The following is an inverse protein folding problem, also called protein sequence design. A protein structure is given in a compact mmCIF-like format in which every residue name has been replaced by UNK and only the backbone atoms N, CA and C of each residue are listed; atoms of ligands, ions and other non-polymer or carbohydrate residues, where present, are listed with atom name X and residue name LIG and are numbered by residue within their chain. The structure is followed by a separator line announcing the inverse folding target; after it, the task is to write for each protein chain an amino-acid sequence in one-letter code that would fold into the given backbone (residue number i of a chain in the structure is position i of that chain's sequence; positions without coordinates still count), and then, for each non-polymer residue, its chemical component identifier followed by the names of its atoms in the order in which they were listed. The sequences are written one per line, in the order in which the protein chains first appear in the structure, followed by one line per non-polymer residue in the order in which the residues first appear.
data_IF_768055765684
#
_entry.id   IF_768055765684
#
_cell.length_a   1.000
_cell.length_b   1.000
_cell.length_c   1.000
_cell.angle_alpha   90.00
_cell.angle_beta   90.00
_cell.angle_gamma   90.00
#
_symmetry.space_group_name_H-M   'P 1'
#
loop_
_entity.id
_entity.type
_entity.pdbx_description
1 polymer ?
#
# COMPACT_ATOMS: atom_id res chain seq x y z
N UNK A 1 -5.39 -6.08 -26.43
CA UNK A 1 -5.75 -5.38 -25.60
C UNK A 1 -5.49 -6.55 -24.64
N UNK A 2 -5.60 -5.61 -23.09
CA UNK A 2 -5.07 -7.40 -22.29
C UNK A 2 -7.06 -7.14 -21.14
N UNK A 3 -7.80 -6.60 -21.56
CA UNK A 3 -9.00 -6.48 -21.19
C UNK A 3 -10.14 -7.01 -22.42
N UNK A 4 -11.27 -7.71 -21.83
CA UNK A 4 -12.48 -8.40 -22.38
C UNK A 4 -13.37 -8.11 -21.90
N UNK A 5 -14.90 -7.84 -22.27
CA UNK A 5 -15.96 -8.05 -21.65
C UNK A 5 -17.00 -8.91 -22.38
N UNK A 6 -17.92 -9.85 -22.03
CA UNK A 6 -18.66 -10.79 -21.98
C UNK A 6 -19.39 -10.13 -22.89
N UNK A 7 -20.47 -10.50 -23.90
CA UNK A 7 -21.61 -9.93 -24.73
C UNK A 7 -22.46 -9.21 -23.88
N UNK A 8 -22.65 -9.80 -22.79
CA UNK A 8 -23.63 -9.58 -21.78
C UNK A 8 -23.19 -7.93 -21.28
N UNK A 9 -21.89 -8.14 -21.14
CA UNK A 9 -21.39 -6.92 -20.63
C UNK A 9 -21.55 -5.44 -21.08
N UNK A 10 -21.38 -5.96 -22.74
CA UNK A 10 -21.88 -4.88 -23.54
C UNK A 10 -23.27 -4.26 -23.87
N UNK A 11 -24.10 -4.87 -23.77
CA UNK A 11 -25.60 -4.66 -23.65
C UNK A 11 -26.00 -3.52 -22.62
N UNK A 12 -24.87 -3.63 -21.56
CA UNK A 12 -25.02 -2.79 -20.26
C UNK A 12 -24.59 -1.39 -20.70
N UNK A 13 -23.80 -0.85 -21.76
CA UNK A 13 -23.30 -0.21 -22.31
C UNK A 13 -23.84 1.38 -22.62
N UNK A 14 -25.41 1.22 -23.14
CA UNK A 14 -26.28 2.37 -23.57
C UNK A 14 -26.63 2.79 -22.43
N UNK A 15 -26.63 1.77 -20.75
CA UNK A 15 -27.28 2.49 -19.64
C UNK A 15 -25.64 3.11 -18.76
N UNK A 16 -24.27 3.38 -19.51
CA UNK A 16 -23.52 3.83 -19.01
C UNK A 16 -23.49 5.41 -19.73
N UNK A 17 -23.95 5.31 -21.04
CA UNK A 17 -23.68 7.14 -21.45
C UNK A 17 -24.82 7.19 -21.25
N UNK A 18 -26.32 6.56 -20.77
CA UNK A 18 -26.96 7.37 -20.04
C UNK A 18 -26.89 8.00 -18.74
N UNK A 19 -25.15 7.81 -18.25
CA UNK A 19 -25.05 8.06 -17.44
C UNK A 19 -24.03 9.68 -17.04
N UNK A 20 -23.88 10.41 -18.31
CA UNK A 20 -23.60 11.61 -18.76
C UNK A 20 -24.41 12.97 -18.87
N UNK A 21 -24.67 12.95 -17.81
CA UNK A 21 -26.30 13.74 -17.35
C UNK A 21 -25.32 14.60 -16.26
N UNK A 22 -25.99 15.75 -16.48
CA UNK A 22 -25.10 17.28 -15.98
C UNK A 22 -23.55 17.49 -16.14
N UNK A 23 -23.18 17.42 -15.14
CA UNK A 23 -21.43 17.89 -15.00
C UNK A 23 -20.32 15.78 -14.98
N UNK A 24 -21.69 15.12 -15.22
CA UNK A 24 -20.67 14.10 -15.11
C UNK A 24 -19.68 14.03 -16.57
N UNK A 25 -18.22 13.76 -16.76
CA UNK A 25 -17.46 13.68 -18.02
C UNK A 25 -16.67 12.64 -17.70
N UNK A 26 -16.70 11.69 -16.35
CA UNK A 26 -16.10 10.64 -16.59
C UNK A 26 -16.91 9.55 -15.84
N UNK A 27 -17.00 8.23 -16.10
CA UNK A 27 -18.01 7.37 -15.98
C UNK A 27 -16.81 5.68 -15.72
N UNK A 28 -16.56 5.93 -14.73
CA UNK A 28 -16.16 4.36 -14.27
C UNK A 28 -17.14 2.41 -13.73
N UNK A 29 -16.05 1.78 -14.00
CA UNK A 29 -17.17 0.30 -13.65
C UNK A 29 -15.69 0.00 -13.15
N UNK A 30 -16.23 -1.27 -12.39
CA UNK A 30 -15.27 -2.26 -11.71
C UNK A 30 -14.93 -3.38 -13.30
N UNK A 31 -12.89 -3.50 -12.23
CA UNK A 31 -12.42 -4.47 -13.44
C UNK A 31 -12.25 -5.92 -12.71
N UNK A 32 -12.51 -6.89 -13.18
CA UNK A 32 -12.31 -8.51 -12.82
C UNK A 32 -11.16 -9.16 -13.27
N UNK A 33 -10.06 -8.97 -12.23
CA UNK A 33 -8.65 -9.66 -12.22
C UNK A 33 -9.09 -11.06 -12.82
N UNK A 34 -8.33 -11.34 -14.52
CA UNK A 34 -9.05 -12.85 -14.90
C UNK A 34 -7.47 -13.79 -14.78
N UNK A 35 -6.43 -13.51 -13.99
CA UNK A 35 -5.02 -13.91 -13.51
C UNK A 35 -5.16 -14.59 -12.34
N UNK A 36 -6.47 -14.36 -11.90
CA UNK A 36 -6.50 -14.85 -10.14
C UNK A 36 -5.60 -16.37 -9.98
N UNK A 37 -6.06 -17.18 -11.07
CA UNK A 37 -5.87 -18.57 -10.84
C UNK A 37 -4.19 -19.19 -10.88
N UNK A 38 -3.57 -18.18 -11.30
CA UNK A 38 -1.67 -18.30 -11.86
C UNK A 38 -1.07 -18.57 -10.27
N UNK A 39 -1.30 -18.80 -9.23
CA UNK A 39 -0.82 -18.59 -8.39
C UNK A 39 -0.87 -18.42 -6.42
N UNK A 40 -0.56 -18.25 -5.36
CA UNK A 40 -0.74 -17.71 -4.68
C UNK A 40 -0.67 -16.09 -4.64
N UNK A 41 0.42 -15.49 -5.20
CA UNK A 41 0.99 -14.65 -5.67
C UNK A 41 -0.64 -13.86 -6.53
N UNK A 42 -0.85 -14.67 -7.34
CA UNK A 42 -1.76 -14.02 -8.20
C UNK A 42 -2.61 -13.99 -7.76
N UNK A 43 -3.62 -14.38 -6.62
CA UNK A 43 -4.48 -14.95 -5.62
C UNK A 43 -4.88 -13.89 -5.25
N UNK A 44 -3.43 -13.36 -4.12
CA UNK A 44 -3.27 -11.97 -3.34
C UNK A 44 -3.49 -10.36 -3.98
N UNK A 45 -2.84 -10.96 -5.70
CA UNK A 45 -2.68 -9.21 -5.96
C UNK A 45 -4.12 -9.08 -6.44
N UNK A 46 -4.73 -10.09 -7.31
CA UNK A 46 -5.95 -10.28 -7.77
C UNK A 46 -7.34 -9.24 -6.50
N UNK A 47 -7.19 -10.24 -5.19
CA UNK A 47 -8.07 -9.96 -4.45
C UNK A 47 -7.70 -8.63 -3.86
N UNK A 48 -5.86 -7.68 -3.94
CA UNK A 48 -6.07 -6.52 -3.31
C UNK A 48 -6.74 -5.56 -4.71
N UNK A 49 -6.55 -5.84 -5.84
CA UNK A 49 -7.24 -5.24 -6.98
C UNK A 49 -8.59 -5.47 -6.85
N UNK A 50 -9.53 -6.27 -6.53
CA UNK A 50 -11.00 -6.91 -6.34
C UNK A 50 -11.27 -5.51 -5.53
N UNK A 51 -10.77 -5.46 -4.36
CA UNK A 51 -10.80 -4.41 -3.41
C UNK A 51 -10.87 -3.14 -2.90
N UNK A 52 -9.88 -2.51 -4.18
CA UNK A 52 -9.33 -1.33 -4.53
C UNK A 52 -10.74 -1.31 -6.12
N UNK A 53 -10.94 -2.16 -6.63
CA UNK A 53 -11.50 -1.86 -7.96
C UNK A 53 -12.88 -1.77 -7.67
N UNK A 54 -13.63 -2.37 -6.25
CA UNK A 54 -14.70 -2.70 -5.76
C UNK A 54 -14.29 -1.39 -4.51
N UNK A 55 -15.00 -1.92 -3.23
CA UNK A 55 -15.15 -1.43 -2.00
C UNK A 55 -14.69 -0.27 -1.87
N UNK A 56 -13.51 0.00 -2.31
CA UNK A 56 -12.67 1.41 -2.40
C UNK A 56 -13.64 2.26 -3.54
N UNK A 57 -13.24 1.92 -4.57
CA UNK A 57 -13.94 3.09 -5.49
C UNK A 57 -15.48 3.33 -5.32
N UNK A 58 -16.19 2.29 -4.75
CA UNK A 58 -17.28 2.54 -4.39
C UNK A 58 -17.38 4.20 -3.69
N UNK A 59 -16.46 4.00 -2.05
CA UNK A 59 -16.65 4.68 -1.41
C UNK A 59 -16.25 6.23 -1.58
N UNK A 60 -15.18 5.69 -2.34
CA UNK A 60 -14.40 7.33 -3.39
C UNK A 60 -15.59 7.91 -3.85
N UNK A 61 -16.05 7.21 -4.73
CA UNK A 61 -17.14 8.06 -5.73
C UNK A 61 -17.97 8.21 -5.16
N UNK A 62 -19.11 7.74 -3.99
CA UNK A 62 -19.37 8.08 -3.62
C UNK A 62 -19.92 7.66 -1.66
N UNK A 63 -20.01 7.93 -0.76
CA UNK A 63 -20.24 9.90 -0.27
C UNK A 63 -18.92 10.68 -0.95
N UNK A 64 -17.79 10.15 -1.04
CA UNK A 64 -16.47 11.22 -0.83
C UNK A 64 -16.18 12.00 -1.51
N UNK A 65 -16.93 11.61 -3.56
CA UNK A 65 -16.21 12.44 -4.11
C UNK A 65 -15.14 12.42 -4.75
N UNK A 66 -14.00 11.61 -4.38
CA UNK A 66 -12.47 11.88 -4.45
C UNK A 66 -12.13 10.89 -5.31
N UNK A 67 -13.07 9.72 -6.18
CA UNK A 67 -12.62 9.23 -7.00
C UNK A 67 -12.02 9.90 -8.40
N UNK A 68 -11.12 9.57 -8.74
CA UNK A 68 -10.33 9.56 -10.48
C UNK A 68 -10.76 8.83 -11.63
N UNK A 69 -9.73 8.89 -12.25
CA UNK A 69 -9.72 7.84 -13.05
C UNK A 69 -8.51 7.22 -12.63
N UNK A 70 -9.09 5.74 -12.12
CA UNK A 70 -7.93 4.92 -12.47
C UNK A 70 -8.44 2.93 -13.17
N UNK A 71 -9.42 3.07 -13.72
CA UNK A 71 -9.92 1.80 -14.28
C UNK A 71 -9.09 2.60 -15.95
N UNK A 72 -8.43 1.50 -16.62
CA UNK A 72 -8.24 1.34 -17.99
C UNK A 72 -9.68 1.90 -18.98
N UNK A 73 -11.36 0.62 -18.66
CA UNK A 73 -12.15 0.64 -19.06
C UNK A 73 -13.29 1.98 -18.53
N UNK A 74 -12.87 2.86 -17.86
CA UNK A 74 -13.68 3.95 -17.44
C UNK A 74 -13.83 5.29 -19.03
N UNK A 75 -14.81 5.68 -19.34
CA UNK A 75 -15.41 5.95 -20.63
C UNK A 75 -15.64 7.44 -20.01
N UNK A 76 -14.84 8.54 -20.90
CA UNK A 76 -14.41 10.07 -21.24
C UNK A 76 -15.53 10.32 -22.00
N UNK A 77 -16.36 11.71 -21.51
CA UNK A 77 -17.08 12.60 -22.15
C UNK A 77 -15.67 13.36 -23.44
N UNK A 78 -15.95 12.81 -24.94
CA UNK A 78 -15.00 13.14 -25.59
C UNK A 78 -14.51 14.62 -26.06
N UNK A 79 -15.98 15.50 -25.80
CA UNK A 79 -16.14 16.70 -25.99
C UNK A 79 -15.72 17.65 -25.47
N UNK A 80 -15.48 17.12 -24.00
CA UNK A 80 -15.26 17.94 -22.61
C UNK A 80 -13.41 17.37 -22.62
N UNK A 81 -13.05 16.58 -23.14
CA UNK A 81 -12.03 16.36 -22.68
C UNK A 81 -11.08 17.17 -24.16
N UNK A 82 -11.37 17.00 -25.44
CA UNK A 82 -10.99 17.70 -26.59
C UNK A 82 -10.97 18.81 -26.02
N UNK A 83 -12.15 19.82 -25.54
CA UNK A 83 -11.82 21.29 -25.14
C UNK A 83 -11.13 21.73 -23.93
N UNK A 84 -10.67 20.18 -23.06
CA UNK A 84 -9.97 20.80 -21.88
C UNK A 84 -8.27 20.11 -21.77
N UNK A 85 -7.69 19.79 -22.67
CA UNK A 85 -6.03 19.91 -23.09
C UNK A 85 -6.75 17.94 -22.73
N UNK A 86 -6.75 17.03 -22.88
CA UNK A 86 -6.89 15.84 -23.01
C UNK A 86 -7.09 15.05 -21.63
N UNK A 87 -6.76 13.82 -21.80
CA UNK A 87 -6.96 12.88 -20.82
C UNK A 87 -5.28 12.66 -20.02
N UNK A 88 -4.81 13.44 -20.24
CA UNK A 88 -3.26 13.14 -20.28
C UNK A 88 -2.50 14.40 -19.57
N UNK A 89 -1.04 14.31 -18.93
CA UNK A 89 -0.25 15.88 -18.76
C UNK A 89 0.97 14.95 -19.66
N UNK A 90 1.83 15.94 -20.30
CA UNK A 90 2.89 15.26 -21.60
C UNK A 90 4.19 15.00 -20.67
N UNK A 91 4.35 15.11 -19.41
CA UNK A 91 5.62 14.50 -19.07
C UNK A 91 5.37 13.24 -18.13
N UNK A 92 6.22 11.86 -18.82
CA UNK A 92 6.05 10.98 -18.25
C UNK A 92 6.49 10.89 -17.24
N UNK A 93 7.69 11.09 -16.69
CA UNK A 93 8.06 11.59 -15.04
C UNK A 93 7.65 12.27 -14.24
N UNK A 94 7.20 13.21 -14.64
CA UNK A 94 6.33 13.64 -13.21
C UNK A 94 5.07 13.78 -13.35
N UNK A 95 4.42 12.77 -14.46
CA UNK A 95 2.94 12.69 -14.18
C UNK A 95 2.48 11.13 -14.92
N UNK A 96 3.24 10.66 -13.96
CA UNK A 96 3.62 8.75 -14.22
C UNK A 96 2.15 8.35 -14.30
N UNK A 97 1.05 8.91 -13.42
CA UNK A 97 -0.22 8.43 -13.03
C UNK A 97 -0.84 9.63 -13.93
N UNK A 98 -0.70 9.43 -15.08
CA UNK A 98 -1.46 9.96 -16.02
C UNK A 98 -2.74 9.80 -15.90
N UNK A 99 -3.56 8.78 -15.50
CA UNK A 99 -5.05 8.84 -15.79
C UNK A 99 -5.38 9.74 -14.47
N UNK A 100 -4.72 9.38 -13.50
CA UNK A 100 -4.99 9.88 -11.80
C UNK A 100 -5.39 11.74 -11.99
N UNK A 101 -4.21 12.03 -13.13
CA UNK A 101 -3.58 13.58 -12.81
C UNK A 101 -5.03 14.15 -14.00
N UNK A 102 -5.60 13.44 -15.19
CA UNK A 102 -6.35 13.60 -16.01
C UNK A 102 -8.24 13.66 -15.50
N UNK A 103 -8.26 12.52 -14.20
CA UNK A 103 -9.35 12.85 -13.35
C UNK A 103 -9.19 14.23 -12.24
N UNK A 104 -7.74 14.38 -12.03
CA UNK A 104 -7.67 15.81 -10.69
C UNK A 104 -8.07 16.81 -12.23
N UNK A 105 -7.34 17.11 -13.02
CA UNK A 105 -7.74 18.02 -14.31
C UNK A 105 -9.59 18.54 -14.08
N UNK A 106 -9.83 17.11 -14.35
CA UNK A 106 -11.69 16.64 -14.73
C UNK A 106 -12.40 17.59 -13.18
N UNK A 107 -11.77 17.37 -11.81
CA UNK A 107 -12.83 17.55 -10.81
C UNK A 107 -12.20 19.30 -10.34
N UNK A 108 -11.21 19.60 -10.77
CA UNK A 108 -10.78 20.99 -10.77
C UNK A 108 -11.32 22.17 -11.39
N UNK A 109 -11.92 21.51 -12.70
CA UNK A 109 -13.06 22.57 -13.64
C UNK A 109 -14.34 22.05 -13.39
N UNK A 110 -15.15 21.57 -12.57
CA UNK A 110 -16.23 21.49 -11.77
C UNK A 110 -16.87 19.93 -12.95
N UNK A 111 -16.19 19.12 -13.64
CA UNK A 111 -16.73 18.17 -13.68
C UNK A 111 -17.25 16.55 -12.31
N UNK A 112 -17.66 15.92 -12.60
CA UNK A 112 -18.13 15.05 -11.72
C UNK A 112 -17.49 13.45 -12.60
N UNK A 113 -17.23 12.48 -11.70
CA UNK A 113 -16.86 11.41 -11.79
C UNK A 113 -17.94 10.53 -10.94
N UNK A 114 -18.72 9.66 -11.74
CA UNK A 114 -19.37 8.54 -11.35
C UNK A 114 -18.75 6.59 -11.74
N UNK A 115 -19.25 5.95 -10.80
CA UNK A 115 -18.87 5.16 -10.47
C UNK A 115 -19.71 4.07 -10.43
N UNK A 116 -20.11 2.93 -11.18
CA UNK A 116 -21.37 2.06 -11.63
C UNK A 116 -20.72 0.76 -11.30
N UNK A 117 -22.37 0.06 -10.38
CA UNK A 117 -21.70 -1.10 -9.94
C UNK A 117 -22.46 -2.46 -10.86
N UNK A 118 -22.84 -1.88 -11.69
CA UNK A 118 -23.95 -2.98 -13.18
C UNK A 118 -23.15 -3.40 -13.68
N UNK A 119 -22.19 -2.88 -14.40
CA UNK A 119 -21.02 -2.94 -15.57
C UNK A 119 -19.96 -3.59 -14.94
N UNK A 120 -19.12 -4.41 -15.25
CA UNK A 120 -18.15 -4.84 -15.37
C UNK A 120 -17.17 -5.42 -16.53
N UNK A 121 -15.82 -5.19 -16.09
CA UNK A 121 -14.84 -5.91 -17.74
C UNK A 121 -13.65 -6.46 -16.86
N UNK A 122 -12.82 -7.53 -17.77
CA UNK A 122 -12.35 -8.73 -17.08
C UNK A 122 -11.12 -8.20 -17.61
N UNK A 123 -10.25 -7.98 -17.03
CA UNK A 123 -8.85 -7.12 -17.21
C UNK A 123 -7.41 -8.56 -16.69
N UNK A 124 -6.52 -8.73 -17.36
CA UNK A 124 -5.70 -9.32 -17.32
C UNK A 124 -4.58 -9.15 -17.30
N UNK A 125 -3.61 -9.52 -16.00
CA UNK A 125 -1.81 -8.65 -15.85
C UNK A 125 -1.41 -9.97 -15.94
N UNK A 126 -0.17 -9.51 -15.48
CA UNK A 126 1.26 -10.39 -15.13
C UNK A 126 1.40 -10.18 -13.69
N UNK A 127 1.24 -11.58 -12.93
CA UNK A 127 0.65 -11.40 -11.52
C UNK A 127 2.07 -12.60 -10.93
N UNK A 128 3.35 -12.57 -11.50
CA UNK A 128 4.33 -12.92 -10.78
C UNK A 128 4.88 -11.91 -9.60
N UNK A 129 5.65 -12.59 -8.97
CA UNK A 129 6.56 -11.77 -8.25
C UNK A 129 6.75 -10.28 -7.80
N UNK A 130 7.55 -10.88 -9.03
CA UNK A 130 8.36 -9.55 -9.42
C UNK A 130 7.76 -8.43 -10.13
N UNK A 131 6.39 -8.83 -11.19
CA UNK A 131 5.84 -8.05 -12.10
C UNK A 131 4.68 -6.97 -11.12
N UNK A 132 4.33 -7.68 -9.98
CA UNK A 132 3.45 -7.29 -9.21
C UNK A 132 4.07 -6.20 -7.94
N UNK A 133 5.26 -6.79 -7.64
CA UNK A 133 6.34 -5.35 -6.92
C UNK A 133 6.61 -4.35 -8.02
N UNK A 134 7.11 -4.62 -9.14
CA UNK A 134 7.26 -3.31 -10.21
C UNK A 134 5.42 -2.45 -10.60
N UNK A 135 4.88 -2.89 -10.65
CA UNK A 135 3.30 -2.55 -10.75
C UNK A 135 3.35 -1.38 -9.11
N UNK A 136 3.41 -2.49 -7.94
CA UNK A 136 2.91 -1.49 -6.66
C UNK A 136 4.24 -0.24 -6.29
N UNK A 137 5.36 -0.38 -7.35
CA UNK A 137 6.42 0.80 -6.91
C UNK A 137 6.29 1.44 -8.08
N UNK A 138 5.61 1.18 -9.29
CA UNK A 138 4.91 1.86 -10.28
C UNK A 138 3.70 2.90 -9.57
N UNK A 139 2.60 2.64 -9.38
CA UNK A 139 1.59 2.94 -8.24
C UNK A 139 2.45 4.10 -6.85
N UNK A 140 3.12 3.42 -6.06
CA UNK A 140 3.49 4.18 -5.14
C UNK A 140 4.66 5.75 -5.75
N UNK A 141 5.14 5.19 -6.81
CA UNK A 141 6.20 6.36 -7.20
C UNK A 141 4.99 7.42 -7.91
N UNK A 142 4.13 6.90 -8.63
CA UNK A 142 2.93 7.63 -9.18
C UNK A 142 2.69 9.03 -8.16
N UNK A 143 2.14 8.38 -6.98
CA UNK A 143 1.47 8.61 -5.70
C UNK A 143 2.53 9.98 -5.00
N UNK A 144 3.94 9.48 -4.98
CA UNK A 144 4.51 10.59 -4.37
C UNK A 144 5.09 11.82 -5.61
N UNK A 145 4.74 11.39 -6.89
CA UNK A 145 5.02 12.41 -7.83
C UNK A 145 3.50 13.13 -7.53
N UNK A 146 2.12 12.76 -7.39
CA UNK A 146 0.81 13.48 -7.35
C UNK A 146 0.93 14.28 -5.67
N UNK A 147 1.85 13.66 -5.23
CA UNK A 147 1.77 14.19 -3.73
C UNK A 147 2.59 15.68 -3.38
N UNK A 148 3.59 15.89 -4.43
CA UNK A 148 4.45 17.05 -4.67
C UNK A 148 3.90 18.14 -6.10
N UNK A 149 2.90 17.78 -6.98
CA UNK A 149 2.19 18.52 -7.75
C UNK A 149 0.99 19.45 -7.18
N UNK A 150 1.38 20.99 -7.72
CA UNK A 150 0.36 21.67 -8.15
C UNK A 150 -1.44 21.45 -8.16
N UNK A 151 -1.26 20.05 -8.58
CA UNK A 151 -3.12 19.79 -8.64
C UNK A 151 -3.30 19.29 -7.82
N UNK A 152 -2.66 18.15 -6.73
CA UNK A 152 -2.69 17.67 -5.35
C UNK A 152 -3.09 18.79 -4.87
N UNK A 153 -2.18 20.06 -4.35
CA UNK A 153 -2.42 21.04 -3.18
C UNK A 153 -3.56 21.74 -3.82
N UNK A 154 -4.29 22.33 -5.32
CA UNK A 154 -5.05 22.85 -5.65
C UNK A 154 -6.35 21.97 -4.99
N UNK A 155 -6.61 20.94 -5.06
CA UNK A 155 -7.88 20.30 -4.78
C UNK A 155 -7.88 19.89 -3.20
N UNK A 156 -6.69 19.18 -2.77
CA UNK A 156 -7.25 19.81 -1.36
C UNK A 156 -7.17 20.94 -0.62
N UNK A 157 -6.86 21.69 -1.15
CA UNK A 157 -7.25 23.80 -0.66
C UNK A 157 -9.16 23.58 -1.09
N UNK A 158 -9.47 22.64 -1.94
CA UNK A 158 -10.63 22.93 -2.27
C UNK A 158 -11.78 21.96 -1.68
N UNK A 159 -11.34 20.65 -0.98
CA UNK A 159 -11.58 20.14 -0.68
C UNK A 159 -12.53 20.28 0.92
N UNK A 160 -13.48 20.00 1.82
CA UNK A 160 -14.09 19.81 3.14
C UNK A 160 -13.09 18.87 3.56
N UNK A 161 -12.91 19.14 5.37
CA UNK A 161 -12.15 18.50 5.58
C UNK A 161 -12.22 17.03 5.83
N UNK A 162 -13.30 16.64 5.76
CA UNK A 162 -13.81 14.87 5.29
C UNK A 162 -13.14 14.36 4.37
N UNK A 163 -13.14 15.04 2.83
CA UNK A 163 -13.14 15.17 2.08
C UNK A 163 -11.70 14.97 1.64
N UNK A 164 -10.91 16.00 2.09
CA UNK A 164 -9.24 16.03 2.11
C UNK A 164 -8.56 14.65 3.18
N UNK A 165 -9.26 14.88 4.16
CA UNK A 165 -8.61 13.55 4.61
C UNK A 165 -9.13 12.43 3.81
N UNK A 166 -9.97 12.11 3.61
CA UNK A 166 -10.33 10.61 2.82
C UNK A 166 -9.44 11.34 0.91
N UNK A 167 -9.21 12.30 0.59
CA UNK A 167 -8.60 12.18 -0.71
C UNK A 167 -7.12 12.18 -0.36
N UNK A 168 -6.47 12.38 0.45
CA UNK A 168 -5.39 12.31 1.59
C UNK A 168 -4.88 10.95 1.51
N UNK A 169 -6.21 10.14 2.43
CA UNK A 169 -5.78 8.55 2.46
C UNK A 169 -5.74 7.25 1.40
N UNK A 170 -6.92 7.79 0.78
CA UNK A 170 -7.05 6.79 -1.01
C UNK A 170 -6.00 7.36 -2.01
N UNK A 171 -4.98 8.28 -1.93
CA UNK A 171 -4.08 8.46 -2.30
C UNK A 171 -2.97 8.76 -2.07
N UNK A 172 -1.68 9.54 -1.65
CA UNK A 172 -0.56 9.26 -1.26
C UNK A 172 -0.75 9.28 0.01
N UNK A 173 -1.49 9.33 0.44
CA UNK A 173 -1.68 8.86 2.37
C UNK A 173 -1.30 7.88 2.36
N UNK A 174 -1.93 6.38 1.74
CA UNK A 174 -1.53 5.39 2.50
C UNK A 174 0.03 4.69 2.07
N UNK A 175 0.59 5.10 0.83
CA UNK A 175 1.83 5.12 0.36
C UNK A 175 2.86 5.42 2.09
N UNK A 176 2.36 6.79 2.33
CA UNK A 176 3.32 7.66 3.29
C UNK A 176 3.17 7.26 4.46
N UNK A 177 2.05 5.94 4.98
CA UNK A 177 1.70 5.80 5.95
C UNK A 177 2.87 4.15 5.94
N UNK A 178 2.56 3.40 4.75
CA UNK A 178 3.69 2.43 4.65
C UNK A 178 5.15 3.02 4.92
N UNK A 179 5.36 4.04 4.22
CA UNK A 179 7.10 4.26 4.63
C UNK A 179 7.05 4.88 6.03
N UNK A 180 6.13 5.36 6.59
CA UNK A 180 6.09 5.71 8.12
C UNK A 180 6.20 4.37 9.02
N UNK A 181 5.56 3.34 8.54
CA UNK A 181 5.73 2.32 9.45
C UNK A 181 7.00 1.30 9.02
N UNK A 182 7.50 1.82 8.47
CA UNK A 182 9.23 0.95 8.00
C UNK A 182 10.32 2.24 8.94
N UNK A 183 9.96 3.21 8.73
CA UNK A 183 10.55 4.35 9.39
C UNK A 183 10.94 4.40 10.70
N UNK A 184 9.37 4.13 11.38
CA UNK A 184 8.84 3.82 12.87
C UNK A 184 9.20 2.74 13.51
N UNK A 185 10.02 1.62 12.98
CA UNK A 185 10.32 0.15 12.94
C UNK A 185 12.28 0.64 13.22
N UNK A 186 12.40 1.35 12.10
CA UNK A 186 13.84 1.66 12.46
C UNK A 186 14.14 2.03 13.21
N UNK A 187 13.22 3.43 13.59
CA UNK A 187 13.85 4.64 14.85
C UNK A 187 13.63 3.34 15.93
N UNK A 188 12.83 2.84 15.91
CA UNK A 188 12.40 1.80 17.44
C UNK A 188 13.73 1.23 17.59
N UNK A 189 14.30 0.34 17.17
CA UNK A 189 15.09 -0.14 16.85
C UNK A 189 16.43 0.49 17.33
N UNK A 190 17.03 1.58 16.57
CA UNK A 190 17.71 2.33 17.02
C UNK A 190 17.58 3.22 18.73
N UNK A 191 16.18 3.56 18.88
CA UNK A 191 15.75 4.06 19.89
C UNK A 191 16.16 2.82 21.35
N UNK A 192 15.43 1.52 21.42
CA UNK A 192 16.33 0.68 22.26
C UNK A 192 17.48 0.76 22.32
N UNK A 193 18.23 0.37 21.42
CA UNK A 193 19.37 -0.21 20.70
C UNK A 193 19.85 1.18 21.97
N UNK A 194 19.62 2.08 21.82
CA UNK A 194 19.95 2.96 22.36
C UNK A 194 19.79 3.78 24.29
N UNK A 195 18.92 2.95 24.54
CA UNK A 195 18.58 2.64 25.89
C UNK A 195 19.09 1.62 26.62
N UNK A 196 19.53 0.89 25.56
CA UNK A 196 20.13 -0.50 26.27
C UNK A 196 21.83 0.10 25.94
N UNK A 197 22.64 0.33 25.79
CA UNK A 197 23.54 1.12 25.38
C UNK A 197 23.96 2.01 26.70
N UNK A 198 22.76 2.94 27.12
CA UNK A 198 23.11 3.82 27.99
C UNK A 198 22.83 2.88 29.26
N UNK A 199 22.48 1.67 29.81
CA UNK A 199 22.24 1.11 30.40
C UNK A 199 20.97 1.52 31.83
N UNK A 200 20.27 2.55 30.65
CA UNK A 200 18.98 3.09 31.14
C UNK A 200 17.30 2.31 31.35
N UNK A 201 17.94 1.09 30.54
CA UNK A 201 16.79 0.18 31.13
C UNK A 201 15.47 -0.02 32.05
N UNK A 202 16.74 -0.39 33.33
CA UNK A 202 15.95 -0.57 34.45
C UNK A 202 16.33 0.95 35.47
N UNK A 203 16.45 2.09 34.91
CA UNK A 203 16.44 3.02 35.74
C UNK A 203 15.59 3.68 37.01
N UNK A 204 14.11 3.03 36.19
CA UNK A 204 12.84 3.38 37.11
C UNK A 204 12.73 2.87 38.04
N UNK A 205 13.29 1.32 37.80
CA UNK A 205 13.17 0.33 38.72
C UNK A 205 14.06 -0.13 40.23
N UNK A 206 15.20 1.02 39.47
CA UNK A 206 16.25 0.92 40.57
C UNK A 206 16.40 1.90 41.43
N UNK A 207 15.02 2.59 41.79
CA UNK A 207 14.80 3.74 43.15
C UNK A 207 15.60 5.06 42.71
N UNK A 208 16.87 5.12 42.16
CA UNK A 208 18.21 6.25 42.11
C UNK A 208 17.63 7.24 41.43
N UNK A 209 16.50 7.91 40.56
CA UNK A 209 16.24 9.16 40.28
C UNK A 209 15.42 10.14 40.43
N UNK A 210 14.48 9.43 41.11
CA UNK A 210 13.02 10.25 41.79
C UNK A 210 11.90 9.71 42.91
N UNK A 211 13.16 9.30 43.96
CA UNK A 211 13.18 8.99 45.38
C UNK A 211 12.73 10.43 45.93
N UNK A 212 12.77 11.70 45.43
CA UNK A 212 12.35 13.08 46.08
C UNK A 212 10.87 13.43 45.51
N UNK A 213 10.69 12.47 44.36
CA UNK A 213 9.15 12.94 43.88
C UNK A 213 8.01 12.38 43.81
N UNK A 214 7.72 11.01 44.37
CA UNK A 214 6.76 10.28 44.77
C UNK A 214 6.11 9.15 43.87
N UNK A 215 6.86 8.94 42.60
CA UNK A 215 6.14 8.33 41.79
C UNK A 215 7.21 7.30 41.95
N UNK A 216 6.68 5.99 42.75
CA UNK A 216 6.87 4.85 43.41
C UNK A 216 6.72 3.76 42.63
N UNK A 217 5.77 3.59 41.33
CA UNK A 217 5.21 2.73 40.31
C UNK A 217 5.24 3.21 39.63
N UNK A 218 6.12 4.00 38.96
CA UNK A 218 6.52 4.08 37.16
C UNK A 218 7.12 3.06 36.73
N UNK A 219 6.27 2.00 35.90
CA UNK A 219 7.07 0.97 35.11
C UNK A 219 8.28 1.21 34.02
N UNK A 220 9.27 0.67 34.54
CA UNK A 220 10.91 1.16 33.66
C UNK A 220 10.40 1.84 32.29
N UNK A 221 11.73 2.30 31.74
CA UNK A 221 11.26 2.67 30.27
C UNK A 221 11.03 1.41 29.33
N UNK A 222 11.48 0.41 29.24
CA UNK A 222 11.15 -0.86 28.46
C UNK A 222 9.42 -0.89 28.32
N UNK A 223 8.71 -0.44 29.73
CA UNK A 223 7.52 -0.62 29.37
C UNK A 223 6.65 0.27 29.05
N UNK A 224 7.17 1.67 28.90
CA UNK A 224 7.29 2.67 28.17
C UNK A 224 6.42 2.90 26.65
N UNK A 225 7.28 1.98 26.31
CA UNK A 225 6.82 1.65 24.56
C UNK A 225 6.55 0.12 23.90
N UNK A 226 5.46 -0.28 24.61
CA UNK A 226 4.85 -1.22 24.17
C UNK A 226 5.08 -1.41 22.75
N UNK A 227 5.94 -2.68 22.08
CA UNK A 227 6.15 -2.65 20.95
C UNK A 227 4.68 -3.53 19.65
N UNK A 228 3.78 -3.75 20.56
CA UNK A 228 2.47 -4.83 20.20
C UNK A 228 1.49 -3.80 18.89
N UNK A 229 1.61 -2.29 18.49
CA UNK A 229 0.93 -1.35 17.68
C UNK A 229 1.37 -2.16 16.31
N UNK A 230 2.22 -2.97 15.79
CA UNK A 230 2.60 -3.26 14.85
C UNK A 230 2.02 -4.36 14.11
N UNK A 231 1.42 -5.36 15.21
CA UNK A 231 0.73 -6.38 14.95
C UNK A 231 -1.15 -5.34 14.27
N UNK A 232 -1.08 -4.60 15.37
CA UNK A 232 -2.69 -4.07 14.79
C UNK A 232 -2.75 -2.98 13.92
N UNK A 233 -1.77 -2.65 13.79
CA UNK A 233 -1.24 -1.64 11.97
C UNK A 233 -1.63 -3.25 11.23
N UNK A 234 -0.91 -4.56 10.75
CA UNK A 234 -0.75 -5.15 10.15
C UNK A 234 -2.37 -5.60 10.10
N UNK A 235 -3.05 -5.95 11.06
CA UNK A 235 -4.31 -7.01 11.13
C UNK A 235 -5.64 -5.67 10.66
N UNK A 236 -5.36 -4.41 11.05
CA UNK A 236 -6.37 -3.32 10.63
C UNK A 236 -6.37 -3.25 9.13
N UNK A 237 -4.75 -3.52 8.31
CA UNK A 237 -4.80 -3.49 6.93
C UNK A 237 -5.10 -4.23 6.62
N UNK A 238 -5.28 -5.48 6.93
CA UNK A 238 -6.28 -6.59 6.15
C UNK A 238 -7.62 -6.84 6.02
N UNK A 239 -8.22 -5.74 6.84
CA UNK A 239 -9.40 -5.41 7.04
C UNK A 239 -10.46 -5.33 5.76
N UNK A 240 -9.72 -4.55 4.86
CA UNK A 240 -10.85 -4.63 3.70
C UNK A 240 -10.69 -5.86 3.06
N UNK A 241 -9.73 -6.59 2.88
CA UNK A 241 -9.69 -8.17 2.33
C UNK A 241 -10.89 -8.99 2.85
N UNK A 242 -10.99 -8.88 4.09
CA UNK A 242 -11.77 -9.64 5.05
C UNK A 242 -13.55 -9.16 4.29
N UNK A 243 -13.32 -7.91 4.40
CA UNK A 243 -14.71 -7.30 3.77
C UNK A 243 -15.22 -7.74 2.86
N UNK A 244 -14.52 -7.93 1.85
CA UNK A 244 -14.42 -8.04 0.76
C UNK A 244 -15.31 -10.12 0.93
N UNK A 245 -14.27 -10.95 1.38
CA UNK A 245 -15.02 -12.09 1.47
C UNK A 245 -16.33 -12.53 2.20
N UNK A 246 -16.53 -11.06 2.97
CA UNK A 246 -17.72 -10.70 3.65
C UNK A 246 -18.99 -10.80 2.99
N UNK A 247 -18.52 -9.78 1.67
CA UNK A 247 -19.69 -9.35 0.55
C UNK A 247 -19.44 -10.47 -0.27
N UNK A 248 -18.84 -11.00 -0.73
CA UNK A 248 -18.61 -12.59 -1.41
C UNK A 248 -19.30 -13.74 -0.99
N UNK A 249 -19.44 -13.74 0.44
CA UNK A 249 -20.56 -14.90 0.28
C UNK A 249 -20.30 -15.29 2.11
N UNK A 250 -20.53 -14.52 3.23
CA UNK A 250 -20.87 -13.98 4.11
C UNK A 250 -19.74 -14.70 5.44
N UNK A 251 -19.89 -14.23 6.27
CA UNK A 251 -18.76 -14.54 7.31
C UNK A 251 -18.01 -15.94 7.50
N UNK A 252 -19.08 -16.98 7.14
CA UNK A 252 -17.78 -18.56 6.57
C UNK A 252 -17.01 -18.37 5.73
N UNK A 253 -17.44 -17.58 4.55
CA UNK A 253 -16.21 -17.02 3.33
C UNK A 253 -14.84 -16.18 3.88
N UNK A 254 -15.68 -15.37 4.84
CA UNK A 254 -14.12 -13.96 5.03
C UNK A 254 -13.54 -14.69 5.86
N UNK A 255 -13.84 -15.45 6.92
CA UNK A 255 -12.63 -16.16 7.50
C UNK A 255 -12.18 -17.45 6.90
N UNK A 256 -12.85 -18.36 6.22
CA UNK A 256 -11.97 -19.44 5.26
C UNK A 256 -10.90 -18.71 4.23
N UNK A 257 -11.52 -17.17 3.92
CA UNK A 257 -10.23 -17.23 2.51
C UNK A 257 -9.43 -16.32 3.32
N UNK A 258 -9.59 -15.62 4.44
CA UNK A 258 -8.58 -15.44 5.66
C UNK A 258 -7.45 -15.91 5.96
N UNK A 259 -7.51 -17.26 6.32
CA UNK A 259 -7.32 -18.37 7.03
C UNK A 259 -6.57 -19.10 5.90
N UNK A 260 -6.73 -19.34 4.48
CA UNK A 260 -6.01 -19.83 3.43
C UNK A 260 -5.18 -19.07 2.62
N UNK A 261 -5.57 -17.61 2.59
CA UNK A 261 -4.29 -16.36 2.36
C UNK A 261 -3.42 -16.48 3.56
N UNK A 262 -3.38 -16.54 4.88
CA UNK A 262 -2.42 -16.63 5.91
C UNK A 262 -1.70 -17.58 5.91
N UNK A 263 -2.09 -19.09 5.59
CA UNK A 263 -1.04 -20.29 5.33
C UNK A 263 -0.60 -20.11 3.90
N UNK A 264 -1.13 -19.35 2.99
CA UNK A 264 -0.18 -19.30 1.83
C UNK A 264 1.09 -18.39 1.29
N UNK A 265 0.74 -17.83 2.99
CA UNK A 265 2.21 -16.72 2.81
C UNK A 265 1.36 -15.45 2.50
N UNK A 266 -0.09 -14.83 2.67
CA UNK A 266 0.26 -13.20 2.10
C UNK A 266 0.56 -11.91 3.12
N UNK A 267 0.63 -12.67 4.43
CA UNK A 267 1.17 -11.80 5.56
C UNK A 267 3.13 -11.29 4.64
N UNK A 268 3.05 -12.53 4.40
CA UNK A 268 5.08 -12.66 3.87
C UNK A 268 5.39 -11.03 2.29
N UNK A 269 4.30 -11.80 1.60
CA UNK A 269 4.20 -10.98 0.85
C UNK A 269 3.81 -9.59 0.95
N UNK A 270 2.63 -9.11 1.34
CA UNK A 270 2.39 -8.09 1.88
C UNK A 270 2.72 -7.08 2.51
N UNK A 271 3.99 -7.39 3.62
CA UNK A 271 4.65 -6.55 4.09
C UNK A 271 6.12 -6.50 3.01
N UNK A 272 6.34 -7.07 2.29
CA UNK A 272 7.22 -6.87 1.21
C UNK A 272 6.80 -5.99 0.33
N UNK A 273 5.53 -6.20 0.23
CA UNK A 273 4.84 -4.63 -0.83
C UNK A 273 4.55 -3.47 -0.46
N UNK A 274 4.38 -3.79 0.83
CA UNK A 274 4.13 -2.55 1.90
C UNK A 274 5.56 -1.59 1.92
N UNK A 275 6.78 -2.63 2.27
CA UNK A 275 8.35 -2.15 1.96
C UNK A 275 8.83 -1.11 0.14
N UNK A 276 8.56 -2.06 -0.72
CA UNK A 276 8.52 -1.33 -2.27
C UNK A 276 7.57 -0.42 -1.94
N UNK A 277 6.01 0.06 -1.49
CA UNK A 277 5.28 0.91 -1.83
C UNK A 277 5.99 2.08 -0.79
N UNK A 278 6.74 2.02 0.41
CA UNK A 278 7.35 2.82 1.24
C UNK A 278 8.65 3.52 0.35
N UNK A 279 9.16 2.65 0.02
CA UNK A 279 10.64 2.97 -0.29
C UNK A 279 10.30 3.96 -1.88
N UNK A 280 9.31 3.21 -2.62
CA UNK A 280 9.16 4.37 -3.76
C UNK A 280 8.42 5.45 -3.85
N UNK A 281 7.64 5.71 -2.48
CA UNK A 281 7.29 7.28 -2.11
C UNK A 281 8.50 8.23 -1.61
N UNK A 282 9.61 7.58 -0.66
CA UNK A 282 10.33 8.13 -0.50
C UNK A 282 11.64 8.59 -1.47
N UNK A 283 11.58 7.81 -2.31
CA UNK A 283 13.19 7.72 -3.42
C UNK A 283 12.31 8.93 -4.29
N UNK A 284 10.70 8.93 -4.69
CA UNK A 284 10.06 9.62 -5.94
C UNK A 284 10.43 11.44 -5.01
N UNK A 285 9.40 11.20 -3.50
CA UNK A 285 9.35 12.64 -3.09
C UNK A 285 10.32 13.42 -2.98
N UNK A 286 11.97 12.90 -2.30
CA UNK A 286 13.44 13.29 -2.31
C UNK A 286 14.04 13.29 -3.54
N UNK A 287 14.05 12.63 -4.79
CA UNK A 287 14.51 12.74 -5.85
C UNK A 287 13.68 13.72 -7.13
N UNK A 288 11.82 14.45 -6.45
CA UNK A 288 11.25 15.45 -7.28
C UNK A 288 11.46 14.35 -8.75
N UNK A 289 11.63 13.01 -8.92
CA UNK A 289 11.44 12.38 -10.36
C UNK A 289 10.82 10.52 -10.03
N UNK A 290 9.76 10.41 -10.73
CA UNK A 290 9.57 8.95 -10.61
C UNK A 290 10.59 8.23 -11.45
N UNK A 291 10.79 6.92 -11.24
CA UNK A 291 11.95 6.42 -11.60
C UNK A 291 10.82 5.37 -12.81
N UNK A 292 10.71 5.22 -13.84
CA UNK A 292 9.89 4.72 -14.84
C UNK A 292 10.82 3.32 -14.85
N UNK A 293 10.27 2.40 -14.22
CA UNK A 293 10.35 1.13 -14.48
C UNK A 293 9.71 -0.21 -15.33
N UNK A 294 9.81 -0.14 -16.53
CA UNK A 294 9.19 -0.81 -17.43
C UNK A 294 8.21 -2.21 -16.71
N UNK A 295 7.03 -2.07 -16.53
CA UNK A 295 6.80 -3.35 -16.48
C UNK A 295 6.72 -4.28 -17.26
N UNK A 296 7.29 -5.54 -17.23
CA UNK A 296 7.33 -6.53 -18.02
C UNK A 296 6.18 -7.31 -18.37
N UNK A 297 6.03 -7.42 -18.91
CA UNK A 297 4.58 -8.62 -19.98
C UNK A 297 4.64 -9.51 -20.16
N UNK A 298 6.03 -10.62 -19.63
CA UNK A 298 6.19 -11.67 -19.76
C UNK A 298 6.39 -12.65 -18.27
N UNK A 299 5.02 -13.80 -18.08
CA UNK A 299 5.07 -14.58 -17.01
C UNK A 299 6.82 -14.88 -17.14
N UNK A 300 7.91 -14.96 -16.17
CA UNK A 300 8.66 -15.46 -15.74
C UNK A 300 8.62 -15.68 -14.07
N UNK A 301 8.54 -16.96 -14.00
CA UNK A 301 8.47 -17.55 -13.14
C UNK A 301 9.59 -17.88 -12.12
N UNK A 302 10.50 -17.69 -12.63
CA UNK A 302 12.15 -18.34 -12.15
C UNK A 302 13.11 -17.41 -12.28
N UNK A 303 13.90 -16.45 -11.18
CA UNK A 303 15.37 -16.07 -11.56
C UNK A 303 16.11 -16.77 -10.45
N UNK A 304 17.02 -16.03 -11.42
CA UNK A 304 18.17 -16.31 -10.03
C UNK A 304 18.60 -15.76 -8.81
N UNK A 305 19.16 -16.19 -7.97
CA UNK A 305 19.47 -15.60 -6.96
C UNK A 305 20.36 -14.65 -6.89
N UNK A 306 21.45 -14.11 -7.98
CA UNK A 306 21.80 -12.96 -8.19
C UNK A 306 20.86 -11.80 -8.70
N UNK A 307 19.86 -12.07 -9.55
CA UNK A 307 18.63 -11.09 -10.47
C UNK A 307 17.86 -10.93 -9.16
N UNK A 308 17.88 -11.82 -7.70
CA UNK A 308 16.40 -10.99 -7.20
C UNK A 308 17.64 -10.03 -5.76
N UNK A 309 18.81 -10.63 -5.60
CA UNK A 309 19.64 -10.09 -4.55
C UNK A 309 19.62 -8.53 -5.13
N UNK A 310 19.77 -8.49 -6.46
CA UNK A 310 19.99 -6.96 -7.09
C UNK A 310 19.38 -6.23 -6.90
N UNK A 311 18.36 -6.92 -7.26
CA UNK A 311 17.18 -5.85 -7.29
C UNK A 311 16.94 -5.40 -6.18
N UNK A 312 16.38 -5.85 -5.06
CA UNK A 312 16.10 -5.89 -3.65
C UNK A 312 16.92 -5.76 -2.68
N UNK A 313 18.39 -5.56 -2.72
CA UNK A 313 19.06 -5.39 -2.12
C UNK A 313 19.09 -4.02 -1.26
N UNK A 314 18.99 -2.84 -2.05
CA UNK A 314 19.04 -1.60 -1.21
C UNK A 314 18.09 -1.07 -0.96
N UNK A 315 16.79 -1.75 -1.39
CA UNK A 315 15.21 -1.65 -0.64
C UNK A 315 14.51 -2.25 0.43
N UNK A 316 15.17 -3.94 0.24
CA UNK A 316 15.21 -4.57 1.23
C UNK A 316 15.99 -5.21 1.94
N UNK A 317 16.83 -6.06 1.60
CA UNK A 317 17.96 -6.98 2.41
C UNK A 317 18.60 -6.12 3.08
N UNK A 318 19.51 -4.94 2.50
CA UNK A 318 20.39 -3.96 3.53
C UNK A 318 19.76 -3.45 4.57
N UNK A 319 18.68 -2.93 4.37
CA UNK A 319 18.23 -2.57 5.47
C UNK A 319 17.44 -3.57 6.39
N UNK A 320 17.30 -4.59 6.08
CA UNK A 320 16.97 -5.83 7.09
C UNK A 320 17.98 -6.22 7.65
N UNK A 321 19.18 -6.38 7.11
CA UNK A 321 20.74 -6.90 7.83
C UNK A 321 21.15 -5.88 8.77
N UNK A 322 21.13 -4.58 8.23
CA UNK A 322 21.33 -2.93 9.36
C UNK A 322 20.46 -3.37 10.64
N UNK A 323 18.90 -3.18 10.21
CA UNK A 323 17.93 -3.69 11.48
C UNK A 323 18.01 -4.97 12.41
N UNK A 324 18.71 -6.33 11.71
CA UNK A 324 19.06 -7.51 12.57
C UNK A 324 20.37 -7.46 13.18
N UNK A 325 20.91 -6.36 12.66
CA UNK A 325 22.81 -6.11 13.26
C UNK A 325 22.34 -5.83 14.77
N UNK A 326 21.00 -4.12 14.27
CA UNK A 326 20.83 -3.29 15.99
C UNK A 326 20.19 -4.22 16.66
N UNK A 327 19.36 -5.22 16.60
CA UNK A 327 18.73 -6.10 16.88
C UNK A 327 19.57 -7.26 17.87
N UNK A 328 20.21 -7.77 17.09
CA UNK A 328 21.56 -8.82 17.49
C UNK A 328 22.66 -7.66 18.88
N UNK A 329 22.73 -6.29 18.38
CA UNK A 329 23.45 -5.86 20.07
C UNK A 329 22.61 -5.26 20.80
N UNK A 330 21.68 -4.79 20.11
CA UNK A 330 20.32 -5.06 21.33
C UNK A 330 20.11 -5.59 22.30
N UNK A 331 20.02 -7.74 22.07
CA UNK A 331 20.01 -8.50 22.61
C UNK A 331 21.55 -8.50 23.67
N UNK A 332 22.26 -8.32 23.06
CA UNK A 332 23.62 -8.61 23.65
C UNK A 332 23.97 -7.74 24.56
N UNK A 333 23.16 -6.14 24.11
CA UNK A 333 23.75 -5.74 25.51
C UNK A 333 22.68 -5.24 26.27
N UNK A 334 21.64 -5.56 26.69
CA UNK A 334 20.35 -5.44 27.39
C UNK A 334 20.92 -6.00 28.61
N UNK A 335 19.99 -5.19 29.32
CA UNK A 335 20.48 -6.00 30.94
C UNK A 335 19.28 -7.47 31.17
N UNK A 336 18.36 -7.28 30.43
CA UNK A 336 17.08 -8.19 30.54
C UNK A 336 17.91 -9.64 29.32
N UNK A 337 17.26 -11.10 29.98
CA UNK A 337 17.50 -11.86 29.47
C UNK A 337 17.38 -12.05 28.22
N UNK A 338 18.01 -12.74 26.95
CA UNK A 338 18.10 -12.39 26.05
C UNK A 338 16.21 -13.22 25.24
N UNK A 339 16.16 -14.07 25.83
CA UNK A 339 14.32 -14.63 26.29
C UNK A 339 13.23 -13.40 26.38
N UNK A 340 13.32 -12.92 27.30
CA UNK A 340 12.63 -11.77 27.41
C UNK A 340 12.87 -10.65 26.29
N UNK A 341 14.44 -10.00 25.77
CA UNK A 341 14.00 -9.02 25.19
C UNK A 341 13.47 -9.92 23.56
N UNK A 342 13.57 -11.33 23.22
CA UNK A 342 12.54 -11.34 22.19
C UNK A 342 11.47 -11.32 22.10
N UNK A 343 10.87 -11.98 23.83
CA UNK A 343 9.13 -12.37 23.18
C UNK A 343 9.01 -10.50 23.68
N UNK A 344 9.40 -9.60 24.57
CA UNK A 344 8.73 -8.55 24.63
C UNK A 344 8.92 -7.63 23.92
N UNK A 345 10.02 -7.32 23.00
CA UNK A 345 10.78 -6.45 22.07
C UNK A 345 11.05 -6.59 20.92
N UNK A 346 11.53 -7.59 20.56
CA UNK A 346 11.83 -8.31 19.15
C UNK A 346 11.55 -8.85 18.36
N UNK A 347 10.42 -9.65 19.24
CA UNK A 347 9.85 -10.64 18.01
C UNK A 347 9.52 -10.45 16.36
N UNK A 348 8.64 -8.70 16.72
CA UNK A 348 8.04 -8.21 15.82
C UNK A 348 8.94 -8.00 14.57
N UNK A 349 10.11 -7.47 15.14
CA UNK A 349 11.08 -6.82 14.09
C UNK A 349 11.69 -7.81 13.08
N UNK A 350 12.53 -9.20 14.20
CA UNK A 350 12.58 -10.06 13.71
C UNK A 350 11.69 -10.57 12.62
N UNK A 351 10.21 -10.92 12.51
CA UNK A 351 9.35 -11.25 11.59
C UNK A 351 9.22 -10.18 10.89
N UNK A 352 9.74 -9.04 10.85
CA UNK A 352 9.92 -8.21 9.44
C UNK A 352 10.93 -8.23 8.99
N UNK A 353 12.26 -8.70 9.69
CA UNK A 353 13.14 -8.20 8.99
C UNK A 353 13.23 -10.44 7.77
N UNK A 354 12.80 -10.83 8.65
CA UNK A 354 12.37 -12.55 7.79
C UNK A 354 11.70 -12.16 6.74
N UNK A 355 10.95 -11.53 6.62
CA UNK A 355 9.86 -11.26 5.37
C UNK A 355 10.42 -10.34 4.10
N UNK A 356 10.69 -9.61 5.04
CA UNK A 356 11.78 -8.68 3.81
C UNK A 356 13.31 -9.44 3.11
N UNK A 357 13.74 -10.36 3.96
CA UNK A 357 15.51 -11.12 3.55
C UNK A 357 14.47 -12.30 2.92
N UNK A 358 13.51 -13.06 2.83
CA UNK A 358 12.76 -14.38 2.60
C UNK A 358 12.13 -13.81 1.42
N UNK A 359 11.44 -13.37 1.17
CA UNK A 359 9.93 -13.45 0.42
C UNK A 359 10.52 -13.56 -1.47
N UNK A 360 11.83 -12.83 -1.86
CA UNK A 360 11.57 -12.64 -2.67
C UNK A 360 12.09 -14.30 -3.47
N UNK A 361 12.68 -15.12 -2.37
CA UNK A 361 12.75 -16.57 -2.79
C UNK A 361 12.18 -17.46 -2.73
N UNK A 362 10.92 -17.16 -1.48
CA UNK A 362 10.18 -18.02 -1.18
C UNK A 362 8.78 -18.19 -2.42
N UNK A 363 8.84 -17.03 -2.99
CA UNK A 363 7.87 -16.62 -3.72
C UNK A 363 8.26 -16.93 -5.69
N UNK A 364 9.52 -17.14 -5.47
CA UNK A 364 10.24 -17.90 -6.67
C UNK A 364 11.22 -19.29 -6.29
N UNK A 365 10.05 -20.53 -6.04
CA UNK A 365 10.96 -21.11 -6.11
C UNK A 365 11.26 -22.44 -7.25
#
# INVERSE_FOLDING_TARGET
MNQDAHLAEALKLRNVLAQFVGNTRLVGFPEQMITDRSGSVASFAALSEQVFGTIVQRFMAKPLNVRFHYGHPDVWDLTWVRGNGGVSKASKQLHLSEDIFGGMNLMLRGGRVKYLGFKMVGKAREVSFDGTNQFNFKISSGNGMQLISRDFHRLAKNLDLFRMLSFFQSSAGIFFTEWMLFASLFAFVVCKLMIAMLHVETFFSAGDAFDSVGFHDEPGTEVLYPSQWMIQATLVMAWPSMLEGWLDGGFAKMFTRFFQHALAGAHVFNMFIAKTRGYAIDHTVTSGKALYQVTRRGMRMRHSFVSLYTRYAVSHITPSAEMAAYVVMLTALSRFGPMYVFVMTTWHVWFAITCLSLAPWLFHP
#
